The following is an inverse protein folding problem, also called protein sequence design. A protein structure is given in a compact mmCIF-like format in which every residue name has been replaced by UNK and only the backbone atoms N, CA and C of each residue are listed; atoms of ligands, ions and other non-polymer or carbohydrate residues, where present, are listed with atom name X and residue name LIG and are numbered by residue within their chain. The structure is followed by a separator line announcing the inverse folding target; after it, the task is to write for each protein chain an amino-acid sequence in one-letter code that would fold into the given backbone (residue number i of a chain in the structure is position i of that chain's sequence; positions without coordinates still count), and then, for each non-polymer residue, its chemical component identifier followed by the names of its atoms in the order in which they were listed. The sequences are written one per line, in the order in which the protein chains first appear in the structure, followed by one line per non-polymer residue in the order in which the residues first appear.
data_IF_594225176144
#
_entry.id   IF_594225176144
#
_cell.length_a   1.000
_cell.length_b   1.000
_cell.length_c   1.000
_cell.angle_alpha   90.00
_cell.angle_beta   90.00
_cell.angle_gamma   90.00
#
_symmetry.space_group_name_H-M   'P 1'
#
loop_
_entity.id
_entity.type
_entity.pdbx_description
1 polymer ?
#
# COMPACT_ATOMS: atom_id res chain seq x y z
N UNK A 1 24.00 -7.83 -16.20
CA UNK A 1 23.41 -7.38 -14.44
C UNK A 1 22.90 -8.11 -13.29
N UNK A 2 22.17 -9.13 -13.64
CA UNK A 2 21.48 -10.43 -12.85
C UNK A 2 22.13 -11.36 -11.76
N UNK A 3 23.62 -11.51 -12.70
CA UNK A 3 24.38 -11.91 -11.49
C UNK A 3 25.26 -10.80 -10.80
N UNK A 4 25.39 -9.81 -10.57
CA UNK A 4 25.77 -8.86 -9.61
C UNK A 4 24.67 -8.58 -8.76
N UNK A 5 23.43 -9.08 -8.35
CA UNK A 5 22.21 -8.93 -7.62
C UNK A 5 22.79 -9.96 -6.51
N UNK A 6 23.48 -10.82 -6.67
CA UNK A 6 23.91 -12.14 -5.81
C UNK A 6 24.95 -12.09 -5.46
N UNK A 7 25.88 -11.42 -5.36
CA UNK A 7 27.29 -11.23 -4.82
C UNK A 7 27.53 -11.11 -2.98
N UNK A 8 26.63 -10.13 -2.82
CA UNK A 8 26.53 -9.81 -0.73
C UNK A 8 25.57 -10.59 0.02
N UNK A 9 25.81 -10.66 1.07
CA UNK A 9 24.76 -11.38 1.75
C UNK A 9 23.89 -10.28 2.05
N UNK A 10 24.00 -8.95 1.79
CA UNK A 10 22.70 -8.06 1.59
C UNK A 10 21.94 -8.42 0.99
N UNK A 11 22.68 -8.63 -1.02
CA UNK A 11 21.82 -8.98 -1.80
C UNK A 11 20.74 -9.74 -1.52
N UNK A 12 21.08 -10.82 -1.18
CA UNK A 12 20.44 -12.22 -0.84
C UNK A 12 19.30 -11.62 0.25
N UNK A 13 19.43 -11.39 1.10
CA UNK A 13 18.62 -10.58 2.29
C UNK A 13 17.99 -10.66 1.72
N UNK A 14 18.01 -9.16 1.05
CA UNK A 14 16.94 -8.03 0.03
C UNK A 14 16.02 -8.77 -1.02
N UNK A 15 16.64 -9.98 -1.81
CA UNK A 15 15.96 -10.75 -2.28
C UNK A 15 14.64 -11.42 -1.53
N UNK A 16 15.01 -12.43 -0.54
CA UNK A 16 14.32 -12.97 0.45
C UNK A 16 13.04 -12.30 1.01
N UNK A 17 13.77 -11.08 1.21
CA UNK A 17 12.66 -10.06 1.53
C UNK A 17 11.38 -9.51 0.41
N UNK A 18 11.89 -9.35 -0.81
CA UNK A 18 11.43 -8.92 -1.81
C UNK A 18 10.25 -10.27 -2.32
N UNK A 19 10.77 -11.66 -2.16
CA UNK A 19 10.17 -12.65 -2.68
C UNK A 19 8.89 -12.92 -1.73
N UNK A 20 8.34 -11.73 -0.19
CA UNK A 20 7.32 -11.79 0.31
C UNK A 20 6.18 -11.23 -0.38
N UNK A 21 6.37 -10.63 -2.06
CA UNK A 21 5.39 -10.19 -3.08
C UNK A 21 4.79 -11.38 -3.63
N UNK A 22 5.28 -12.39 -3.64
CA UNK A 22 5.22 -13.30 -3.89
C UNK A 22 4.21 -14.13 -3.34
N UNK A 23 4.12 -14.35 -2.29
CA UNK A 23 3.54 -14.78 -1.20
C UNK A 23 2.40 -14.38 -0.62
N UNK A 24 2.40 -13.32 -0.70
CA UNK A 24 1.70 -12.11 -0.47
C UNK A 24 0.24 -12.69 -1.62
N UNK A 25 0.71 -11.95 -2.96
CA UNK A 25 0.07 -12.17 -4.04
C UNK A 25 -0.78 -13.72 -3.94
N UNK A 26 -0.41 -14.75 -4.01
CA UNK A 26 -0.51 -16.32 -3.83
C UNK A 26 -1.52 -16.08 -2.74
N UNK A 27 -1.28 -14.94 -1.64
CA UNK A 27 -2.53 -15.51 -0.33
C UNK A 27 -3.65 -15.05 -0.73
N UNK A 28 -3.61 -13.49 -1.20
CA UNK A 28 -4.51 -12.74 -1.29
C UNK A 28 -5.55 -13.17 -2.29
N UNK A 29 -4.83 -13.79 -3.59
CA UNK A 29 -5.28 -14.66 -4.63
C UNK A 29 -6.25 -15.56 -4.04
N UNK A 30 -5.62 -16.66 -3.02
CA UNK A 30 -6.15 -17.80 -2.24
C UNK A 30 -7.44 -17.20 -1.48
N UNK A 31 -7.08 -15.83 -0.61
CA UNK A 31 -8.55 -15.37 -0.36
C UNK A 31 -9.56 -15.16 -1.04
N UNK A 32 -9.11 -14.33 -2.37
CA UNK A 32 -10.24 -13.64 -2.62
C UNK A 32 -10.74 -14.83 -4.02
N UNK A 33 -10.39 -15.88 -4.67
CA UNK A 33 -11.14 -16.64 -5.54
C UNK A 33 -11.25 -18.31 -4.91
N UNK A 34 -10.24 -18.56 -3.86
CA UNK A 34 -10.80 -20.12 -3.26
C UNK A 34 -11.25 -20.15 -2.38
N UNK A 35 -12.13 -19.25 -1.72
CA UNK A 35 -12.46 -19.18 -0.52
C UNK A 35 -13.88 -19.04 -0.16
N UNK A 36 -14.89 -19.99 -1.72
CA UNK A 36 -16.22 -19.16 -1.61
C UNK A 36 -17.41 -19.24 0.23
N UNK A 37 -18.05 -18.53 -0.62
CA UNK A 37 -19.23 -18.56 0.86
C UNK A 37 -19.20 -17.51 2.29
N UNK A 38 -17.95 -17.00 1.76
CA UNK A 38 -17.44 -16.16 3.48
C UNK A 38 -18.90 -14.96 3.55
N UNK A 39 -19.40 -14.78 4.55
CA UNK A 39 -19.76 -13.83 4.90
C UNK A 39 -19.09 -12.08 5.20
N UNK A 40 -19.40 -11.50 4.98
CA UNK A 40 -18.04 -10.30 4.58
C UNK A 40 -19.38 -8.80 5.29
N UNK A 41 -18.44 -7.75 6.10
CA UNK A 41 -18.58 -7.12 6.93
C UNK A 41 -18.58 -5.85 6.14
N UNK A 42 -19.82 -4.88 6.08
CA UNK A 42 -20.10 -4.06 5.10
C UNK A 42 -19.03 -2.72 5.45
N UNK A 43 -18.43 -2.44 5.45
CA UNK A 43 -17.60 -1.10 5.81
C UNK A 43 -18.33 0.14 4.85
N UNK A 44 -18.81 1.07 6.22
CA UNK A 44 -19.77 2.21 5.77
C UNK A 44 -19.18 3.08 6.72
N UNK A 45 -19.44 4.18 6.29
CA UNK A 45 -19.31 5.54 7.53
C UNK A 45 -20.59 6.86 6.62
N UNK A 46 -21.07 7.37 7.22
CA UNK A 46 -21.98 8.34 6.56
C UNK A 46 -20.96 9.49 6.16
N UNK A 47 -19.69 10.06 6.21
CA UNK A 47 -19.05 10.53 5.58
C UNK A 47 -18.85 9.58 4.04
N UNK A 48 -18.89 8.70 3.57
CA UNK A 48 -18.91 8.22 2.32
C UNK A 48 -20.00 8.34 1.71
N UNK A 49 -21.00 8.82 2.04
CA UNK A 49 -22.49 9.26 1.00
C UNK A 49 -21.78 10.69 0.74
N UNK A 50 -21.32 11.95 1.93
CA UNK A 50 -20.74 12.97 1.27
C UNK A 50 -19.72 12.92 0.27
N UNK A 51 -19.27 12.31 0.31
CA UNK A 51 -17.89 12.44 -0.75
C UNK A 51 -18.15 11.41 -2.11
N UNK A 52 -18.70 12.55 -3.42
CA UNK A 52 -18.97 12.39 -4.32
C UNK A 52 -17.80 11.48 -4.98
N UNK A 53 -18.54 10.89 -6.21
CA UNK A 53 -17.54 9.64 -6.95
C UNK A 53 -17.21 10.97 -7.89
N UNK A 54 -15.62 11.02 -7.86
CA UNK A 54 -14.94 11.80 -9.49
C UNK A 54 -13.80 11.14 -9.82
N UNK A 55 -14.00 11.14 -11.35
CA UNK A 55 -12.97 10.64 -11.91
C UNK A 55 -12.32 10.92 -12.09
N UNK A 56 -11.86 12.07 -12.19
CA UNK A 56 -10.55 12.95 -12.04
C UNK A 56 -9.13 12.04 -10.74
N UNK A 57 -9.63 11.48 -9.86
CA UNK A 57 -9.06 10.62 -8.50
C UNK A 57 -8.62 9.70 -9.40
N UNK A 58 -8.93 8.87 -10.50
CA UNK A 58 -8.78 8.07 -11.23
C UNK A 58 -7.15 8.30 -11.60
N UNK A 59 -6.49 9.12 -12.49
CA UNK A 59 -5.12 9.51 -12.30
C UNK A 59 -4.54 9.28 -11.04
N UNK A 60 -4.47 9.87 -10.06
CA UNK A 60 -3.71 9.62 -8.65
C UNK A 60 -3.94 8.28 -8.53
N UNK A 61 -5.37 7.84 -8.20
CA UNK A 61 -4.99 5.98 -7.87
C UNK A 61 -4.68 5.25 -8.93
N UNK A 62 -4.34 5.04 -10.08
CA UNK A 62 -3.90 4.28 -10.82
C UNK A 62 -2.10 4.68 -10.96
N UNK A 63 -1.52 6.29 -10.76
CA UNK A 63 0.10 5.93 -10.32
C UNK A 63 0.25 5.54 -9.56
N UNK A 64 -0.38 5.06 -8.88
CA UNK A 64 0.15 3.85 -7.35
C UNK A 64 1.31 3.23 -7.85
N UNK A 65 0.27 2.88 -8.58
CA UNK A 65 1.57 1.14 -9.35
C UNK A 65 3.00 1.82 -9.72
N UNK A 66 2.95 2.76 -10.48
CA UNK A 66 4.23 3.55 -11.10
C UNK A 66 4.77 4.14 -10.04
N UNK A 67 4.05 4.65 -8.88
CA UNK A 67 4.98 4.99 -7.41
C UNK A 67 5.28 4.09 -6.28
N UNK A 68 4.84 2.88 -6.23
CA UNK A 68 5.48 1.50 -5.92
C UNK A 68 6.34 0.66 -6.42
N UNK A 69 5.96 1.17 -7.72
CA UNK A 69 6.92 0.62 -8.49
C UNK A 69 8.56 1.38 -8.72
N UNK A 70 8.60 1.98 -8.79
CA UNK A 70 9.25 3.14 -8.56
C UNK A 70 10.04 3.26 -7.46
N UNK A 71 9.53 3.33 -6.64
CA UNK A 71 10.17 3.38 -5.38
C UNK A 71 10.55 1.73 -4.94
N UNK A 72 10.42 0.74 -4.87
CA UNK A 72 11.00 -0.48 -4.81
C UNK A 72 12.13 -1.04 -5.75
N UNK A 73 11.95 -0.46 -6.53
CA UNK A 73 12.74 -0.52 -7.59
C UNK A 73 14.04 0.20 -7.64
N UNK A 74 14.06 1.41 -7.35
CA UNK A 74 14.80 2.39 -7.14
C UNK A 74 15.76 1.92 -5.64
N UNK A 75 15.24 1.70 -4.74
CA UNK A 75 15.27 1.37 -3.29
C UNK A 75 16.15 0.24 -3.14
N UNK A 76 15.44 -1.08 -4.27
CA UNK A 76 16.47 -2.28 -3.89
C UNK A 76 17.74 -2.29 -5.05
N UNK A 77 17.96 -1.15 -5.85
CA UNK A 77 19.44 -0.82 -6.27
C UNK A 77 20.02 0.40 -5.90
N UNK A 78 19.50 1.08 -5.26
CA UNK A 78 20.49 2.57 -5.00
C UNK A 78 20.80 2.44 -3.32
N UNK A 79 19.38 1.82 -2.26
CA UNK A 79 19.72 2.03 -1.37
C UNK A 79 19.24 0.92 -0.26
N UNK A 80 20.00 0.09 -0.72
CA UNK A 80 19.59 -1.19 0.12
C UNK A 80 19.29 -1.40 2.08
N UNK A 81 19.18 -0.56 2.32
CA UNK A 81 19.01 -0.41 3.93
C UNK A 81 17.45 0.44 4.16
N UNK A 82 17.64 1.33 3.30
CA UNK A 82 16.41 2.06 2.88
C UNK A 82 15.20 1.00 1.97
N UNK A 83 15.36 0.14 1.27
CA UNK A 83 15.02 -0.99 0.91
C UNK A 83 14.23 -1.68 2.04
N UNK A 84 15.74 -2.53 2.75
CA UNK A 84 14.80 -2.79 4.15
C UNK A 84 14.20 -2.67 4.73
N UNK A 85 13.81 -1.52 4.89
CA UNK A 85 12.94 -0.44 5.83
C UNK A 85 11.65 -0.54 5.47
N UNK A 86 11.86 -0.31 4.33
CA UNK A 86 10.28 -0.16 3.51
C UNK A 86 9.79 -1.69 3.55
N UNK A 87 10.45 -3.01 2.87
CA UNK A 87 10.18 -4.05 3.44
C UNK A 87 9.70 -4.76 4.31
N UNK A 88 10.04 -4.09 5.58
CA UNK A 88 10.03 -4.64 6.66
C UNK A 88 8.28 -3.75 7.43
N UNK A 89 8.40 -2.51 6.83
CA UNK A 89 7.05 -1.54 7.10
C UNK A 89 6.02 -2.54 5.61
N UNK A 90 6.26 -2.61 5.10
CA UNK A 90 5.09 -3.52 3.88
C UNK A 90 4.95 -4.91 4.59
N UNK A 91 6.14 -5.70 4.97
CA UNK A 91 5.31 -6.97 5.26
C UNK A 91 4.54 -6.62 6.58
N UNK A 92 4.60 -5.77 7.48
CA UNK A 92 3.84 -5.62 8.52
C UNK A 92 2.77 -5.08 8.37
N UNK A 93 2.69 -4.32 7.24
CA UNK A 93 1.28 -3.61 7.23
C UNK A 93 0.45 -4.61 6.23
N UNK A 94 1.26 -5.26 5.12
CA UNK A 94 0.47 -6.10 4.18
C UNK A 94 -0.24 -7.60 4.89
N UNK A 95 0.98 -7.76 5.63
CA UNK A 95 0.79 -8.96 6.42
C UNK A 95 -0.28 -9.33 7.46
N UNK A 96 -0.41 -8.18 7.79
CA UNK A 96 -1.16 -7.45 9.05
C UNK A 96 -2.59 -7.90 8.62
N UNK A 97 -2.76 -6.68 7.31
CA UNK A 97 -3.96 -6.76 6.59
C UNK A 97 -4.38 -8.24 6.25
N UNK A 98 -3.65 -9.00 5.24
CA UNK A 98 -3.99 -10.50 5.62
C UNK A 98 -4.27 -11.26 6.25
N UNK A 99 -3.89 -11.14 7.56
CA UNK A 99 -4.67 -11.42 8.77
C UNK A 99 -5.61 -11.17 9.03
N UNK A 100 -5.76 -9.96 8.92
CA UNK A 100 -7.26 -8.90 8.87
C UNK A 100 -8.67 -9.43 7.40
N UNK A 101 -8.01 -9.74 6.94
CA UNK A 101 -8.81 -10.21 6.08
C UNK A 101 -9.48 -11.40 5.80
N UNK A 102 -8.50 -12.48 6.29
CA UNK A 102 -8.76 -13.78 6.92
C UNK A 102 -9.84 -13.52 8.18
N UNK A 103 -9.41 -12.91 9.09
CA UNK A 103 -10.13 -13.29 10.60
C UNK A 103 -11.37 -12.26 10.78
N UNK A 104 -11.30 -11.99 9.79
CA UNK A 104 -12.33 -10.20 9.51
C UNK A 104 -12.82 -9.84 8.21
N UNK A 105 -13.40 -10.62 7.57
CA UNK A 105 -13.71 -10.46 5.96
C UNK A 105 -14.59 -8.82 5.91
N UNK A 106 -14.02 -8.64 4.89
CA UNK A 106 -14.63 -6.93 4.55
C UNK A 106 -15.35 -6.64 3.18
N UNK A 107 -16.24 -5.78 3.29
CA UNK A 107 -16.31 -5.29 1.98
C UNK A 107 -17.13 -4.09 1.72
N UNK A 108 -17.25 -3.57 0.50
CA UNK A 108 -17.66 -2.10 0.53
C UNK A 108 -18.87 -2.08 -0.57
N UNK A 109 -19.92 -1.97 -0.57
CA UNK A 109 -21.00 -0.85 -1.30
C UNK A 109 -21.12 0.57 -2.09
N UNK A 110 -19.87 0.69 -2.20
CA UNK A 110 -19.75 2.10 -2.16
C UNK A 110 -19.87 2.77 -4.00
N UNK A 111 -19.45 1.61 -4.97
CA UNK A 111 -19.24 1.82 -5.87
C UNK A 111 -20.90 2.52 -6.41
N UNK A 112 -20.92 3.77 -7.82
CA UNK A 112 -22.00 3.72 -8.51
C UNK A 112 -22.17 2.38 -9.46
N UNK A 113 -24.01 2.45 -9.24
CA UNK A 113 -24.13 1.59 -10.54
C UNK A 113 -24.37 2.09 -11.77
N UNK A 114 -24.18 3.57 -11.84
CA UNK A 114 -24.01 4.37 -13.28
C UNK A 114 -23.61 5.39 -12.71
N UNK A 115 -22.63 5.78 -14.35
CA UNK A 115 -21.17 7.10 -14.07
C UNK A 115 -22.40 8.15 -14.96
N UNK A 116 -22.37 9.05 -13.94
CA UNK A 116 -23.24 10.30 -14.23
C UNK A 116 -22.71 11.11 -16.31
N UNK A 117 -21.29 10.78 -16.25
CA UNK A 117 -20.58 11.56 -17.84
C UNK A 117 -20.26 10.23 -17.91
N UNK A 118 -20.54 10.01 -19.31
CA UNK A 118 -19.52 8.70 -20.38
C UNK A 118 -18.27 9.52 -20.75
N UNK A 119 -17.17 8.99 -20.24
CA UNK A 119 -15.96 9.60 -20.78
C UNK A 119 -14.84 8.62 -20.57
N UNK A 120 -13.78 8.59 -21.20
CA UNK A 120 -12.43 7.80 -21.01
C UNK A 120 -12.42 7.66 -19.79
N UNK A 121 -11.94 8.41 -18.56
CA UNK A 121 -11.75 7.85 -17.37
C UNK A 121 -12.80 7.31 -16.75
N UNK A 122 -14.32 7.48 -16.93
CA UNK A 122 -15.12 6.28 -16.39
C UNK A 122 -15.61 5.32 -16.77
N UNK A 123 -15.15 5.26 -18.38
CA UNK A 123 -15.04 3.98 -18.80
C UNK A 123 -13.71 3.04 -18.24
N UNK A 124 -12.97 3.69 -17.87
CA UNK A 124 -11.62 2.59 -17.67
C UNK A 124 -11.69 2.31 -16.46
N UNK A 125 -12.81 3.56 -15.42
CA UNK A 125 -12.78 3.07 -14.09
C UNK A 125 -13.78 1.50 -13.92
N UNK A 126 -14.79 2.02 -14.99
CA UNK A 126 -15.88 0.90 -14.59
C UNK A 126 -15.06 -0.50 -15.59
N UNK A 127 -14.45 -0.56 -16.17
CA UNK A 127 -13.33 -1.89 -16.13
C UNK A 127 -12.84 -2.21 -15.05
N UNK A 128 -11.93 -0.92 -14.78
CA UNK A 128 -10.97 -1.75 -12.98
C UNK A 128 -11.80 -2.22 -12.36
N UNK A 129 -13.15 -1.35 -12.16
CA UNK A 129 -14.11 -2.24 -11.37
C UNK A 129 -14.66 -3.64 -11.66
N UNK A 130 -14.39 -4.04 -12.58
CA UNK A 130 -14.40 -5.39 -13.09
C UNK A 130 -13.36 -6.33 -13.11
N UNK A 131 -12.18 -5.82 -12.74
CA UNK A 131 -11.21 -6.45 -12.32
C UNK A 131 -10.46 -6.98 -11.05
N UNK A 132 -10.89 -5.24 -9.91
CA UNK A 132 -10.61 -5.51 -8.47
C UNK A 132 -11.89 -6.05 -8.23
N UNK A 133 -11.67 -6.14 -7.30
CA UNK A 133 -12.79 -6.94 -6.11
C UNK A 133 -13.37 -5.38 -5.45
N UNK A 134 -14.88 -5.43 -4.63
CA UNK A 134 -15.36 -4.84 -3.38
C UNK A 134 -15.10 -5.48 -2.30
N UNK A 135 -14.07 -6.21 -2.07
CA UNK A 135 -13.98 -7.46 -0.62
C UNK A 135 -12.81 -7.40 -0.56
N UNK A 136 -12.55 -7.69 0.72
CA UNK A 136 -11.09 -7.63 1.43
C UNK A 136 -10.64 -6.18 1.94
N UNK A 137 -11.12 -5.12 1.79
CA UNK A 137 -10.92 -3.89 1.86
C UNK A 137 -10.89 -3.16 3.22
N UNK A 138 -10.57 -3.44 4.01
CA UNK A 138 -10.28 -2.62 5.83
C UNK A 138 -9.07 -4.27 6.07
N UNK A 139 -7.82 -3.30 6.30
CA UNK A 139 -7.41 -1.81 6.09
C UNK A 139 -7.05 -1.58 4.96
N UNK A 140 -6.78 -0.48 3.92
CA UNK A 140 -7.04 -0.29 2.65
C UNK A 140 -5.24 -0.80 2.60
N UNK A 141 -5.07 -1.18 1.93
CA UNK A 141 -3.42 -1.58 1.27
C UNK A 141 -3.06 -0.41 0.36
N UNK A 142 -3.66 0.06 -0.40
CA UNK A 142 -3.69 1.57 -1.39
C UNK A 142 -2.56 2.24 -0.01
N UNK A 143 -3.50 2.64 0.73
CA UNK A 143 -2.77 3.80 2.07
C UNK A 143 -1.68 3.01 2.52
N UNK A 144 -1.70 1.83 2.97
CA UNK A 144 -0.34 1.27 3.55
C UNK A 144 1.01 1.26 2.62
N UNK A 145 0.54 0.52 1.57
CA UNK A 145 1.66 0.76 0.45
C UNK A 145 1.91 2.16 -0.15
N UNK A 146 1.63 3.32 -0.48
CA UNK A 146 1.56 4.64 -0.52
C UNK A 146 2.62 5.29 0.25
N UNK A 147 1.84 5.33 1.66
CA UNK A 147 2.74 5.53 2.80
C UNK A 147 3.82 4.32 2.85
N UNK A 148 4.15 3.09 2.58
CA UNK A 148 5.67 2.25 2.64
C UNK A 148 6.55 3.21 1.53
N UNK A 149 5.69 3.41 0.12
CA UNK A 149 6.62 3.71 -0.66
C UNK A 149 6.98 5.45 0.10
N UNK A 150 6.39 6.09 -0.23
CA UNK A 150 6.72 7.46 0.79
C UNK A 150 7.99 7.37 1.68
N UNK A 151 7.58 6.49 2.51
CA UNK A 151 8.67 6.30 3.69
C UNK A 151 10.04 5.84 3.60
N UNK A 152 10.10 4.71 2.77
CA UNK A 152 10.97 4.52 1.75
C UNK A 152 11.81 5.70 0.71
N UNK A 153 11.04 5.65 -0.09
CA UNK A 153 11.85 7.00 -0.40
C UNK A 153 12.66 8.23 0.24
N UNK A 154 11.74 8.36 1.02
CA UNK A 154 12.03 9.89 1.93
C UNK A 154 13.27 9.32 3.03
N UNK A 155 13.74 8.32 3.35
CA UNK A 155 14.96 7.49 3.71
C UNK A 155 15.80 7.32 2.94
N UNK A 156 16.11 7.61 1.58
CA UNK A 156 17.15 7.63 0.28
C UNK A 156 17.45 8.88 0.23
N UNK A 157 18.94 9.12 0.02
CA UNK A 157 19.68 10.35 0.01
C UNK A 157 19.22 10.70 -1.50
N UNK A 158 18.88 10.11 -1.99
CA UNK A 158 17.84 11.31 -3.78
C UNK A 158 16.90 12.33 -3.03
N UNK A 159 16.01 11.24 -2.21
CA UNK A 159 14.65 12.39 -1.28
C UNK A 159 15.34 13.46 0.00
N UNK A 160 16.61 13.18 0.17
CA UNK A 160 16.58 13.53 1.39
C UNK A 160 16.24 14.71 1.85
N UNK A 161 16.10 15.99 0.67
CA UNK A 161 15.91 17.60 0.37
C UNK A 161 14.59 17.38 0.82
N UNK A 162 13.90 18.47 2.12
CA UNK A 162 12.82 18.53 2.82
C UNK A 162 11.92 19.19 1.56
N UNK A 163 12.11 20.03 0.11
CA UNK A 163 11.33 19.60 -0.19
C UNK A 163 11.16 18.49 -1.17
N UNK A 164 11.82 17.83 -1.50
CA UNK A 164 11.42 16.63 -2.33
C UNK A 164 10.37 15.59 -1.07
N UNK A 165 11.18 15.65 0.11
CA UNK A 165 10.35 14.95 1.30
C UNK A 165 8.95 15.25 1.48
N UNK A 166 8.54 16.31 1.10
CA UNK A 166 7.31 16.84 0.72
C UNK A 166 6.51 16.72 -0.07
N UNK A 167 6.60 16.88 -1.33
CA UNK A 167 6.72 16.03 -2.50
C UNK A 167 5.84 14.83 -2.58
N UNK A 168 7.41 13.97 -2.56
CA UNK A 168 6.83 12.14 -2.25
C UNK A 168 5.56 11.94 -1.10
N UNK A 169 5.68 12.39 0.10
CA UNK A 169 4.39 12.47 0.62
C UNK A 169 3.19 13.22 0.46
N UNK A 170 3.15 14.21 -0.16
CA UNK A 170 1.98 14.80 -0.61
C UNK A 170 0.95 14.19 -2.35
N UNK A 171 2.29 13.27 -2.93
CA UNK A 171 1.66 12.20 -3.62
C UNK A 171 1.54 11.16 -2.82
N UNK A 172 1.84 10.68 -1.82
CA UNK A 172 0.98 9.73 -1.17
C UNK A 172 -0.07 10.14 -0.52
N UNK A 173 -0.56 11.14 0.10
CA UNK A 173 -1.60 11.28 0.65
C UNK A 173 -2.37 11.66 -0.88
N UNK A 174 -2.29 11.93 -1.97
CA UNK A 174 -2.83 12.40 -2.91
C UNK A 174 -3.61 11.01 -3.37
N UNK A 175 -2.60 10.02 -3.37
CA UNK A 175 -3.17 8.56 -3.73
C UNK A 175 -4.25 8.05 -2.64
N UNK A 176 -3.59 8.57 -1.20
CA UNK A 176 -4.84 8.11 -0.49
C UNK A 176 -6.54 8.44 -0.47
N UNK A 177 -5.98 9.43 -0.88
CA UNK A 177 -7.12 10.50 -0.48
C UNK A 177 -8.50 9.73 -2.23
N UNK A 178 -7.60 9.50 -3.24
CA UNK A 178 -8.04 9.27 -4.11
C UNK A 178 -8.73 7.72 -4.25
N UNK A 179 -8.68 6.82 -3.15
CA UNK A 179 -9.28 5.86 -2.70
C UNK A 179 -10.76 6.01 -2.47
N UNK A 180 -10.71 7.24 -1.65
CA UNK A 180 -12.38 7.11 -1.33
C UNK A 180 -12.80 7.64 -2.52
N UNK A 181 -12.69 8.77 -3.50
CA UNK A 181 -13.03 9.44 -4.56
C UNK A 181 -13.36 8.54 -5.84
N UNK A 182 -12.27 7.55 -5.91
CA UNK A 182 -12.88 6.44 -6.80
C UNK A 182 -13.87 5.11 -6.10
N UNK A 183 -14.19 5.89 -5.13
CA UNK A 183 -15.45 4.43 -4.63
C UNK A 183 -14.92 3.17 -4.36
N UNK A 184 -13.49 3.20 -4.51
CA UNK A 184 -12.91 2.14 -3.87
C UNK A 184 -12.49 1.55 -2.49
N UNK A 185 -12.45 2.40 -1.85
CA UNK A 185 -12.59 2.24 -0.18
C UNK A 185 -13.27 3.10 0.21
N UNK A 186 -14.08 2.60 1.73
CA UNK A 186 -14.22 3.53 2.95
C UNK A 186 -13.75 4.77 3.42
N UNK A 187 -14.07 5.68 4.22
CA UNK A 187 -13.24 6.39 4.88
C UNK A 187 -12.53 5.81 6.47
N UNK A 188 -13.69 4.69 6.44
CA UNK A 188 -12.57 3.58 7.50
C UNK A 188 -12.03 2.79 7.37
N UNK A 189 -11.52 2.27 5.92
CA UNK A 189 -10.99 1.66 5.57
C UNK A 189 -9.45 2.12 5.27
N UNK A 190 -9.67 3.60 5.26
CA UNK A 190 -8.21 4.55 4.59
C UNK A 190 -7.58 4.81 6.01
N UNK A 191 -9.00 5.17 7.00
CA UNK A 191 -8.14 5.18 8.78
C UNK A 191 -7.64 4.33 8.75
N UNK A 192 -8.31 3.21 8.77
CA UNK A 192 -7.25 1.88 9.58
C UNK A 192 -6.24 1.80 8.07
N UNK A 193 -6.02 1.65 7.22
CA UNK A 193 -4.93 1.92 6.85
C UNK A 193 -3.90 3.02 7.27
N UNK A 194 -4.21 4.01 7.65
CA UNK A 194 -3.36 5.52 8.57
C UNK A 194 -2.76 4.20 9.60
N UNK A 195 -3.87 4.17 10.37
CA UNK A 195 -3.36 3.38 11.72
C UNK A 195 -2.58 2.36 12.02
N UNK A 196 -2.58 1.55 10.94
CA UNK A 196 -1.70 0.00 10.61
C UNK A 196 -0.68 1.05 10.14
N UNK A 197 -0.38 1.63 8.92
CA UNK A 197 0.97 2.51 9.08
C UNK A 197 1.83 3.02 9.61
N UNK A 198 0.95 3.70 10.82
CA UNK A 198 1.40 3.85 11.90
C UNK A 198 2.24 3.27 13.05
N UNK A 199 1.24 2.41 13.34
CA UNK A 199 1.89 1.10 14.43
C UNK A 199 3.22 0.49 13.36
N UNK A 200 3.08 0.27 12.03
CA UNK A 200 4.18 -0.18 11.71
C UNK A 200 5.16 1.05 11.39
N UNK A 201 5.30 2.56 11.17
CA UNK A 201 6.22 3.14 11.03
C UNK A 201 6.85 3.15 12.53
N UNK A 202 6.20 2.73 13.93
CA UNK A 202 6.61 3.22 15.23
C UNK A 202 7.86 2.09 15.51
N UNK A 203 7.51 0.80 14.64
CA UNK A 203 8.80 -0.30 15.01
C UNK A 203 9.31 -0.41 13.98
N UNK A 204 9.58 0.29 12.61
CA UNK A 204 10.65 0.44 11.59
C UNK A 204 11.55 1.30 11.67
N UNK A 205 10.51 2.71 11.55
CA UNK A 205 11.11 3.92 11.46
C UNK A 205 11.53 4.74 13.14
N UNK A 206 10.51 3.69 14.16
CA UNK A 206 10.55 4.75 15.26
C UNK A 206 11.81 4.33 15.99
N UNK A 207 12.05 5.67 17.31
CA UNK A 207 13.03 5.43 18.29
C UNK A 207 13.50 4.03 18.77
N UNK A 208 12.55 3.24 18.87
CA UNK A 208 12.38 1.90 19.49
C UNK A 208 13.59 1.37 18.34
N UNK A 209 12.97 1.20 17.09
CA UNK A 209 14.26 0.83 16.03
C UNK A 209 15.98 1.22 15.99
N UNK A 210 15.95 2.29 16.43
CA UNK A 210 17.18 3.14 16.51
C UNK A 210 18.06 2.34 17.68
N UNK A 211 17.07 2.21 18.73
CA UNK A 211 18.08 1.41 20.28
C UNK A 211 17.97 0.05 19.68
N UNK A 212 17.58 -0.87 19.24
CA UNK A 212 17.50 -1.81 18.45
C UNK A 212 18.91 -2.29 17.76
N UNK A 213 18.76 -1.66 16.75
CA UNK A 213 20.26 -1.22 15.65
C UNK A 213 21.48 -0.34 16.48
N UNK A 214 21.43 0.17 17.31
CA UNK A 214 22.93 0.74 17.99
C UNK A 214 22.91 -0.34 19.30
N UNK A 215 22.49 -1.45 19.84
CA UNK A 215 22.43 -2.61 20.43
C UNK A 215 23.40 -4.02 20.06
N UNK A 216 22.90 -3.97 18.33
CA UNK A 216 23.40 -4.45 17.53
C UNK A 216 24.94 -4.44 17.19
N UNK A 217 25.23 -3.02 17.44
CA UNK A 217 26.75 -2.81 17.35
C UNK A 217 27.63 -2.89 17.93
N UNK A 218 27.53 -3.19 19.38
CA UNK A 218 28.22 -3.68 20.68
C UNK A 218 28.82 -5.26 20.59
N UNK A 219 28.68 -5.75 19.82
CA UNK A 219 29.02 -7.09 19.81
C UNK A 219 29.61 -7.94 18.42
#
# INVERSE_FOLDING_TARGET
MLLRILRTREDRENLILASFWLVFGLCFYALEWLVPGRSYHVMYHPLDDRIPFCELFLIPYLFWFLFMGFAYVYAFFAEPRAFRRMMWFTILTYGGGLLMFLLFPTCQNLRPEAFIRDNFLTRTMAWFYTCDTSTNVCPSLHVCGSLAAAFGLTDTRLFAAPARRRTVMAVALTICISTVFVKQHSVIDTVCGFLFSAAAWQLVYGTTAARLCTGLREY
#
